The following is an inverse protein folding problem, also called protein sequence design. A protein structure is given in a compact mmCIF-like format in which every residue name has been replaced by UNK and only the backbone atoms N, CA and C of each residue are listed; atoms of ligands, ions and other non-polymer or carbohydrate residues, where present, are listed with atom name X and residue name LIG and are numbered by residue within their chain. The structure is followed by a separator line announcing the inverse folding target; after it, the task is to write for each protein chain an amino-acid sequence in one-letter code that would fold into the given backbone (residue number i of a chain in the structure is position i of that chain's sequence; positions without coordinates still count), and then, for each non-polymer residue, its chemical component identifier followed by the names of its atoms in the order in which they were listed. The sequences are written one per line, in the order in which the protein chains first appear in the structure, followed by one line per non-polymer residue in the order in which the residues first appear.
data_IF_648279850914
#
_entry.id   IF_648279850914
#
_cell.length_a   1.000
_cell.length_b   1.000
_cell.length_c   1.000
_cell.angle_alpha   90.00
_cell.angle_beta   90.00
_cell.angle_gamma   90.00
#
_symmetry.space_group_name_H-M   'P 1'
#
loop_
_entity.id
_entity.type
_entity.pdbx_description
1 polymer ?
#
# COMPACT_ATOMS: atom_id res chain seq x y z
N UNK A 1 -1.80 -1.65 -20.64
CA UNK A 1 -1.66 -0.68 -21.49
C UNK A 1 -2.72 0.50 -21.25
N UNK A 2 -2.35 1.72 -21.68
CA UNK A 2 -3.25 2.96 -20.51
C UNK A 2 -3.83 3.12 -21.65
N UNK A 3 -5.41 3.42 -21.76
CA UNK A 3 -6.31 4.03 -22.32
C UNK A 3 -5.75 5.34 -22.94
N UNK A 4 -6.08 5.31 -24.28
CA UNK A 4 -5.27 6.50 -25.20
C UNK A 4 -5.52 7.99 -24.89
N UNK A 5 -7.37 7.78 -24.70
CA UNK A 5 -7.99 8.46 -24.18
C UNK A 5 -7.50 9.50 -22.92
N UNK A 6 -6.63 9.02 -22.17
CA UNK A 6 -6.13 9.52 -20.81
C UNK A 6 -4.62 9.42 -20.67
N UNK A 7 -3.50 8.77 -21.61
CA UNK A 7 -2.53 9.03 -22.12
C UNK A 7 -1.66 10.34 -21.92
N UNK A 8 -2.83 11.56 -22.67
CA UNK A 8 -1.83 12.50 -22.62
C UNK A 8 -2.22 13.58 -21.14
N UNK A 9 -3.04 12.88 -20.05
CA UNK A 9 -3.27 13.12 -18.29
C UNK A 9 -2.33 12.08 -16.71
N UNK A 10 -1.65 11.41 -17.83
CA UNK A 10 -1.31 10.32 -17.35
C UNK A 10 0.84 10.77 -16.66
N UNK A 11 0.97 11.34 -15.44
CA UNK A 11 2.49 11.52 -15.70
C UNK A 11 3.31 10.49 -14.99
N UNK A 12 2.67 9.17 -14.53
CA UNK A 12 3.34 7.62 -14.63
C UNK A 12 2.37 6.58 -14.35
N UNK A 13 2.48 5.46 -14.50
CA UNK A 13 2.29 4.38 -13.86
C UNK A 13 3.63 3.15 -13.23
N UNK A 14 2.82 2.59 -11.86
CA UNK A 14 3.76 1.57 -11.51
C UNK A 14 2.92 0.95 -11.41
N UNK A 15 3.14 -0.88 -11.13
CA UNK A 15 2.72 -1.91 -10.28
C UNK A 15 2.90 -1.27 -9.09
N UNK A 16 1.42 -1.76 -8.91
CA UNK A 16 0.79 -1.32 -7.37
C UNK A 16 0.47 -2.34 -6.48
N UNK A 17 -0.53 -3.25 -6.93
CA UNK A 17 -1.14 -3.67 -5.77
C UNK A 17 -0.92 -5.91 -6.18
N UNK A 18 -0.33 -6.76 -5.04
CA UNK A 18 -0.33 -7.66 -5.22
C UNK A 18 -1.77 -8.85 -5.42
N UNK A 19 -1.56 -9.48 -6.52
CA UNK A 19 -2.49 -10.72 -6.67
C UNK A 19 -3.26 -11.06 -5.17
N UNK A 20 -4.42 -11.58 -5.01
CA UNK A 20 -5.21 -12.07 -4.18
C UNK A 20 -4.17 -13.54 -3.44
N UNK A 21 -3.73 -14.02 -4.16
CA UNK A 21 -3.51 -15.61 -3.88
C UNK A 21 -1.65 -14.89 -2.91
N UNK A 22 -1.04 -14.03 -3.52
CA UNK A 22 0.15 -13.78 -3.21
C UNK A 22 -0.47 -12.34 -1.65
N UNK A 23 -1.60 -11.87 -1.12
CA UNK A 23 -1.60 -11.21 -0.49
C UNK A 23 -2.28 -11.91 0.49
N UNK A 24 -2.63 -13.01 0.62
CA UNK A 24 -3.18 -13.78 1.88
C UNK A 24 -2.08 -14.39 2.54
N UNK A 25 -2.27 -14.29 4.21
CA UNK A 25 -1.20 -14.15 5.04
C UNK A 25 -1.51 -16.15 4.98
N UNK A 26 -0.06 -16.25 6.15
CA UNK A 26 -0.10 -18.11 6.03
C UNK A 26 0.37 -17.81 7.28
N UNK A 27 0.46 -16.91 8.15
CA UNK A 27 1.28 -16.96 9.45
C UNK A 27 0.37 -15.64 10.65
N UNK A 28 0.47 -15.96 11.84
CA UNK A 28 0.00 -14.73 12.58
C UNK A 28 -1.67 -14.94 12.75
N UNK A 29 -1.92 -13.89 13.69
CA UNK A 29 -3.48 -13.91 13.84
C UNK A 29 -3.85 -13.61 12.55
N UNK A 30 -3.98 -12.62 10.98
CA UNK A 30 -4.22 -12.05 10.17
C UNK A 30 -4.25 -13.86 9.33
N UNK A 31 -3.91 -14.89 9.52
CA UNK A 31 -3.89 -16.36 8.83
C UNK A 31 -5.14 -16.95 9.36
N UNK A 32 -5.44 -16.95 10.37
CA UNK A 32 -7.07 -17.49 11.52
C UNK A 32 -8.30 -16.33 11.41
N UNK A 33 -8.07 -15.31 11.02
CA UNK A 33 -9.29 -14.07 10.92
C UNK A 33 -9.69 -14.12 9.84
N UNK A 34 -11.33 -13.38 10.35
CA UNK A 34 -11.27 -12.98 8.57
C UNK A 34 -11.30 -13.99 7.43
N UNK A 35 -11.52 -15.16 7.65
CA UNK A 35 -11.69 -16.67 6.91
C UNK A 35 -9.93 -16.03 6.21
N UNK A 36 -9.05 -16.01 6.65
CA UNK A 36 -7.32 -15.49 6.14
C UNK A 36 -8.10 -14.35 5.33
N UNK A 37 -7.15 -13.62 6.21
CA UNK A 37 -7.16 -12.25 5.45
C UNK A 37 -6.19 -11.93 4.00
N UNK A 38 -6.45 -11.59 3.66
CA UNK A 38 -6.15 -11.18 1.87
C UNK A 38 -6.59 -10.06 1.49
N UNK A 39 -5.79 -9.66 0.73
CA UNK A 39 -5.84 -8.24 -0.05
C UNK A 39 -6.82 -7.56 -1.00
N UNK A 40 -7.70 -7.05 -0.52
CA UNK A 40 -9.35 -6.42 -0.88
C UNK A 40 -8.81 -4.97 -1.77
N UNK A 41 -10.02 -4.74 -2.90
CA UNK A 41 -9.88 -4.02 -4.04
C UNK A 41 -11.18 -3.20 -4.35
N UNK A 42 -11.36 -2.61 -4.55
CA UNK A 42 -12.34 -1.52 -5.10
C UNK A 42 -11.91 -1.05 -6.80
N UNK A 43 -12.74 -1.32 -7.63
CA UNK A 43 -12.51 -0.29 -8.85
C UNK A 43 -13.70 0.41 -9.10
N UNK A 44 -13.85 1.33 -9.75
CA UNK A 44 -14.99 2.22 -9.81
C UNK A 44 -16.05 1.63 -9.22
N UNK A 45 -16.15 1.50 -7.78
CA UNK A 45 -17.29 1.82 -6.79
C UNK A 45 -17.34 -0.07 -7.18
N UNK A 46 -16.78 -0.99 -7.66
CA UNK A 46 -16.94 -2.08 -7.61
C UNK A 46 -16.13 -2.68 -6.99
N UNK A 47 -16.78 -3.76 -6.08
CA UNK A 47 -15.94 -4.16 -4.71
C UNK A 47 -15.34 -5.71 -5.64
N UNK A 48 -14.39 -5.51 -5.59
CA UNK A 48 -14.08 -7.21 -6.42
C UNK A 48 -13.18 -8.05 -5.54
N UNK A 49 -13.09 -7.14 -4.76
CA UNK A 49 -12.31 -8.11 -3.27
C UNK A 49 -12.57 -7.37 -2.25
N UNK A 50 -12.90 -8.00 -0.69
CA UNK A 50 -13.42 -7.25 0.00
C UNK A 50 -12.29 -6.63 0.98
N UNK A 51 -12.16 -5.26 1.53
CA UNK A 51 -11.24 -4.63 2.23
C UNK A 51 -11.49 -5.49 3.47
N UNK A 52 -10.53 -5.47 4.18
CA UNK A 52 -10.15 -6.22 5.07
C UNK A 52 -9.78 -4.81 6.32
N UNK A 53 -10.40 -5.54 7.52
CA UNK A 53 -9.58 -4.39 8.81
C UNK A 53 -8.07 -4.95 9.01
N UNK A 54 -7.32 -4.27 9.53
CA UNK A 54 -5.57 -3.96 10.23
C UNK A 54 -5.14 -3.75 8.72
N UNK A 55 -5.45 -3.68 7.47
CA UNK A 55 -4.68 -3.45 6.49
C UNK A 55 -4.69 -2.90 5.83
N UNK A 56 -2.90 -2.12 5.16
CA UNK A 56 -3.12 -0.74 5.04
C UNK A 56 -3.74 -0.73 3.44
N UNK A 57 -4.17 0.36 3.35
CA UNK A 57 -5.19 0.91 2.08
C UNK A 57 -5.32 2.54 1.69
N UNK A 58 -4.52 2.38 0.39
CA UNK A 58 -4.61 3.34 -0.82
C UNK A 58 -6.46 3.71 -0.76
N UNK A 59 -6.81 4.61 -1.06
CA UNK A 59 -8.13 4.97 -1.56
C UNK A 59 -8.45 6.12 -1.97
N UNK A 60 -9.30 6.32 -2.80
CA UNK A 60 -9.59 7.60 -3.39
C UNK A 60 -11.53 7.35 -3.30
N UNK A 61 -12.07 8.02 -3.13
CA UNK A 61 -13.38 8.61 -3.19
C UNK A 61 -14.06 9.33 -4.42
N UNK A 62 -15.28 9.05 -4.23
CA UNK A 62 -15.87 9.40 -5.53
C UNK A 62 -15.87 11.03 -5.81
N UNK A 63 -15.67 12.72 -4.64
CA UNK A 63 -15.27 13.42 -4.57
C UNK A 63 -13.51 13.88 -5.27
N UNK A 64 -13.14 13.02 -5.52
CA UNK A 64 -11.72 12.81 -5.73
C UNK A 64 -10.62 12.92 -4.64
N UNK A 65 -10.88 13.23 -3.36
CA UNK A 65 -10.23 12.79 -2.33
C UNK A 65 -9.63 11.51 -2.52
N UNK A 66 -8.04 11.76 -1.71
CA UNK A 66 -6.99 10.48 -2.05
C UNK A 66 -6.20 10.63 -0.49
N UNK A 67 -6.18 9.80 0.00
CA UNK A 67 -5.92 9.08 1.24
C UNK A 67 -5.28 7.82 1.11
N UNK A 68 -4.96 7.30 1.98
CA UNK A 68 -3.97 6.09 2.42
C UNK A 68 -3.88 6.13 4.51
N UNK A 69 -4.65 5.13 4.49
CA UNK A 69 -4.84 4.41 6.42
C UNK A 69 -4.45 2.67 6.47
N UNK A 70 -4.40 2.36 8.03
CA UNK A 70 -5.33 1.42 8.30
C UNK A 70 -6.04 1.03 8.06
N UNK A 71 -6.94 0.15 7.22
CA UNK A 71 -8.42 0.17 6.93
C UNK A 71 -8.89 -0.36 8.71
N UNK A 72 -9.92 0.10 9.05
CA UNK A 72 -11.04 0.09 10.31
C UNK A 72 -12.24 -0.77 10.00
N UNK A 73 -13.05 -1.27 10.82
CA UNK A 73 -14.22 -1.95 10.76
C UNK A 73 -14.98 -0.35 10.35
N UNK A 74 -15.18 0.44 11.10
CA UNK A 74 -15.76 1.49 11.06
C UNK A 74 -15.53 2.34 9.66
N UNK A 75 -14.55 2.32 8.89
CA UNK A 75 -14.70 2.95 7.52
C UNK A 75 -14.84 2.15 6.38
N UNK A 76 -15.87 1.06 6.62
CA UNK A 76 -16.73 0.65 6.20
C UNK A 76 -18.14 1.70 5.50
N UNK A 77 -18.32 2.57 6.36
CA UNK A 77 -18.73 3.49 6.22
C UNK A 77 -18.71 4.20 4.62
N UNK A 78 -17.58 4.18 4.51
CA UNK A 78 -17.08 5.26 3.12
C UNK A 78 -16.94 3.93 2.31
N UNK A 79 -17.62 3.05 1.89
CA UNK A 79 -17.74 1.63 0.91
C UNK A 79 -18.46 2.34 -0.08
N UNK A 80 -19.73 3.38 0.18
CA UNK A 80 -20.57 3.59 -0.79
C UNK A 80 -19.90 4.94 -1.68
N UNK A 81 -19.23 5.94 -0.96
CA UNK A 81 -18.24 6.61 -1.77
C UNK A 81 -17.09 6.20 -2.29
N UNK A 82 -16.44 4.80 -2.04
CA UNK A 82 -14.90 4.34 -3.04
C UNK A 82 -15.26 4.44 -4.44
N UNK A 83 -14.54 5.53 -4.86
CA UNK A 83 -14.18 4.95 -6.54
C UNK A 83 -13.22 3.70 -6.78
N UNK A 84 -11.90 4.06 -6.12
CA UNK A 84 -11.44 3.33 -5.99
C UNK A 84 -10.38 2.75 -4.43
N UNK A 85 -10.03 1.72 -4.28
CA UNK A 85 -8.82 0.83 -3.33
C UNK A 85 -8.00 -0.05 -3.48
N UNK A 86 -7.24 0.05 -3.08
CA UNK A 86 -6.43 -1.01 -2.88
C UNK A 86 -5.56 -1.41 -1.51
N UNK A 87 -5.29 -2.65 -0.51
CA UNK A 87 -4.92 -2.88 0.28
C UNK A 87 -3.58 -3.60 -0.54
N UNK A 88 -2.25 -3.40 0.57
CA UNK A 88 -1.49 -4.10 0.64
C UNK A 88 -1.03 -4.17 1.70
N UNK A 89 -1.37 -6.04 1.98
CA UNK A 89 -0.29 -5.94 3.73
C UNK A 89 -0.05 -4.95 4.94
N UNK A 90 0.61 -5.23 5.48
CA UNK A 90 0.23 -4.31 6.95
C UNK A 90 1.17 -2.90 6.64
N UNK A 91 1.00 -1.40 7.35
CA UNK A 91 1.85 -0.43 7.35
C UNK A 91 3.07 -0.48 7.32
N UNK A 92 4.11 0.11 6.79
CA UNK A 92 5.53 0.46 6.67
C UNK A 92 5.99 1.49 7.81
N UNK A 93 4.97 2.58 7.91
CA UNK A 93 5.37 3.24 8.57
C UNK A 93 3.69 4.31 8.58
N UNK A 94 3.38 4.79 9.56
CA UNK A 94 2.00 5.79 10.61
C UNK A 94 2.44 6.70 11.02
N UNK A 95 1.73 8.09 10.56
CA UNK A 95 1.99 9.19 11.82
C UNK A 95 1.60 8.77 12.87
N UNK A 96 2.00 8.75 14.18
CA UNK A 96 1.17 9.09 15.53
C UNK A 96 0.45 9.82 15.89
N UNK A 97 -0.95 9.81 16.01
CA UNK A 97 -1.49 10.91 16.43
C UNK A 97 -1.67 12.09 16.98
N UNK A 98 -0.92 11.29 18.19
CA UNK A 98 -0.64 12.31 19.11
C UNK A 98 0.81 12.93 19.53
N UNK A 99 2.20 12.09 18.92
CA UNK A 99 3.14 12.92 18.82
C UNK A 99 3.39 13.80 17.23
N UNK A 100 2.75 13.38 16.35
CA UNK A 100 2.66 13.68 14.90
C UNK A 100 3.96 13.04 14.19
N UNK A 101 4.32 12.68 15.27
CA UNK A 101 6.06 11.45 14.45
C UNK A 101 5.53 10.48 13.44
N UNK A 102 6.17 10.04 12.35
CA UNK A 102 5.85 9.25 11.80
C UNK A 102 7.09 8.03 12.30
N UNK A 103 5.94 6.63 12.88
CA UNK A 103 7.00 5.43 13.26
C UNK A 103 6.55 4.95 12.36
N UNK A 104 7.44 3.52 12.72
CA UNK A 104 8.06 2.52 11.40
C UNK A 104 6.59 1.64 11.82
N UNK A 105 5.76 0.76 10.92
CA UNK A 105 4.62 -0.31 11.54
C UNK A 105 5.00 -1.26 12.16
N UNK A 106 4.16 -1.82 13.06
CA UNK A 106 4.56 -2.97 14.38
C UNK A 106 5.36 -3.44 13.82
N UNK A 107 5.05 -4.25 12.93
CA UNK A 107 5.04 -5.67 11.92
C UNK A 107 6.10 -5.49 11.08
N UNK A 108 7.07 -4.47 10.87
CA UNK A 108 7.81 -4.25 9.64
C UNK A 108 9.10 -5.27 9.90
N UNK A 109 9.43 -5.88 11.25
CA UNK A 109 10.71 -6.37 11.54
C UNK A 109 10.26 -7.71 12.00
N UNK A 110 9.06 -8.44 11.79
CA UNK A 110 7.91 -10.09 11.60
C UNK A 110 7.87 -10.19 10.76
N UNK A 111 8.98 -11.07 9.70
CA UNK A 111 8.73 -11.76 8.28
C UNK A 111 7.23 -12.70 8.13
N UNK A 112 7.25 -13.61 8.94
CA UNK A 112 6.09 -14.17 8.63
C UNK A 112 4.42 -13.31 9.02
N UNK A 113 4.62 -12.75 10.50
CA UNK A 113 3.40 -12.53 10.58
C UNK A 113 3.18 -10.89 10.21
N UNK A 114 4.10 -10.08 9.03
CA UNK A 114 3.97 -9.36 8.66
C UNK A 114 3.98 -9.50 7.12
N UNK A 115 3.96 -10.43 6.58
CA UNK A 115 3.63 -10.87 5.41
C UNK A 115 4.44 -10.84 4.46
N UNK A 116 5.50 -10.25 4.58
CA UNK A 116 6.89 -9.92 3.95
C UNK A 116 7.30 -10.89 3.10
N UNK A 117 7.89 -10.99 1.95
CA UNK A 117 8.18 -11.82 1.07
C UNK A 117 9.38 -11.77 0.87
N UNK A 118 10.89 -12.55 0.91
CA UNK A 118 11.72 -12.93 0.05
C UNK A 118 11.96 -12.22 -1.06
N UNK A 119 13.64 -12.51 -1.84
CA UNK A 119 13.07 -12.81 -3.35
C UNK A 119 13.05 -14.44 -3.57
N UNK A 120 13.15 -14.72 -4.72
CA UNK A 120 13.14 -16.16 -4.77
C UNK A 120 13.64 -17.20 -4.46
N UNK A 121 14.50 -16.72 -3.86
CA UNK A 121 16.15 -17.42 -3.43
C UNK A 121 16.21 -17.23 -1.55
N UNK A 122 14.37 -16.80 -1.20
CA UNK A 122 14.45 -16.25 -0.08
C UNK A 122 15.47 -15.06 0.53
N UNK A 123 15.78 -14.34 0.09
CA UNK A 123 16.34 -13.14 0.79
C UNK A 123 15.62 -12.16 0.93
N UNK A 124 16.39 -11.84 2.26
CA UNK A 124 15.16 -10.80 2.79
C UNK A 124 15.49 -9.43 2.40
N UNK A 125 16.45 -9.27 1.37
CA UNK A 125 16.86 -7.86 1.14
C UNK A 125 16.79 -7.94 -0.80
N UNK A 126 15.95 -7.40 -0.77
CA UNK A 126 15.57 -8.02 -2.28
C UNK A 126 14.92 -6.26 -3.14
N UNK A 127 14.25 -6.25 -4.31
CA UNK A 127 13.81 -5.57 -4.72
C UNK A 127 12.46 -5.31 -4.74
N UNK A 128 11.92 -4.42 -3.86
CA UNK A 128 10.76 -3.29 -3.73
C UNK A 128 10.40 -2.57 -4.14
N UNK A 129 8.80 -2.23 -3.67
CA UNK A 129 8.26 -1.05 -4.01
C UNK A 129 7.47 -0.42 -2.80
N UNK A 130 7.34 1.05 -2.09
CA UNK A 130 6.22 1.32 -1.49
C UNK A 130 5.72 2.58 -2.25
N UNK A 131 4.19 3.08 -1.97
CA UNK A 131 3.83 4.26 -1.97
C UNK A 131 3.49 4.43 -0.58
N UNK A 132 4.26 5.86 -0.81
CA UNK A 132 3.87 6.83 0.29
C UNK A 132 2.86 8.06 0.30
N UNK A 133 1.87 8.45 0.81
CA UNK A 133 1.35 9.66 1.20
C UNK A 133 1.85 10.80 1.93
N UNK A 134 2.02 11.90 1.23
CA UNK A 134 2.48 12.96 2.30
C UNK A 134 1.77 14.36 1.83
N UNK A 135 1.16 14.74 3.54
CA UNK A 135 0.20 16.01 3.75
C UNK A 135 1.47 17.47 3.75
N UNK A 136 1.75 18.21 2.94
CA UNK A 136 2.74 19.00 2.63
C UNK A 136 1.94 20.27 2.25
N UNK A 137 1.93 21.52 2.51
CA UNK A 137 0.89 22.76 2.87
C UNK A 137 -0.35 22.52 2.03
N UNK A 138 -1.06 22.20 2.70
CA UNK A 138 -2.68 21.87 2.37
C UNK A 138 -2.85 20.68 0.92
N UNK A 139 -1.62 19.94 0.37
CA UNK A 139 -1.91 19.08 -0.28
C UNK A 139 -1.18 17.97 -0.09
N UNK A 140 -2.18 16.90 -0.69
CA UNK A 140 -1.60 15.26 -0.58
C UNK A 140 -0.32 14.95 -1.62
N UNK A 141 0.79 14.41 -1.26
CA UNK A 141 1.46 14.08 -2.80
C UNK A 141 1.67 12.61 -2.14
N UNK A 142 1.67 11.96 -3.50
CA UNK A 142 2.27 10.74 -3.69
C UNK A 142 3.29 10.64 -3.95
N UNK A 143 4.00 9.21 -3.21
CA UNK A 143 5.47 8.87 -3.27
C UNK A 143 5.38 7.69 -3.73
N UNK A 144 6.07 7.24 -4.63
CA UNK A 144 6.24 6.40 -5.29
C UNK A 144 8.03 6.18 -5.06
N UNK A 145 7.70 5.18 -4.25
CA UNK A 145 9.74 4.52 -3.90
C UNK A 145 10.03 3.12 -4.80
N UNK A 146 11.09 3.39 -5.54
CA UNK A 146 11.74 2.16 -5.77
C UNK A 146 13.28 1.55 -5.53
N UNK A 147 13.25 0.56 -4.94
CA UNK A 147 14.43 0.06 -4.30
C UNK A 147 15.29 -0.80 -4.74
N UNK A 148 16.20 -0.96 -5.51
CA UNK A 148 16.85 -2.22 -6.17
C UNK A 148 17.30 -3.22 -5.22
N UNK A 149 17.21 -2.97 -3.79
CA UNK A 149 17.94 -4.04 -2.43
C UNK A 149 17.60 -3.49 -1.35
N UNK A 150 16.48 -4.04 -0.06
CA UNK A 150 15.50 -3.40 0.56
C UNK A 150 15.41 -4.53 1.40
N UNK A 151 15.22 -4.02 2.93
CA UNK A 151 14.02 -4.87 4.02
C UNK A 151 12.65 -3.72 4.11
N UNK A 152 11.77 -4.73 4.31
CA UNK A 152 10.43 -3.17 5.17
C UNK A 152 10.99 -2.57 5.99
N UNK A 153 11.99 -3.18 7.00
CA UNK A 153 12.70 -1.83 7.98
C UNK A 153 13.51 -1.05 7.43
N UNK A 154 14.05 -1.21 6.68
CA UNK A 154 14.98 -0.03 6.12
C UNK A 154 14.25 0.75 4.64
N UNK A 155 12.97 0.29 4.45
CA UNK A 155 11.90 0.72 3.95
C UNK A 155 10.70 2.43 4.53
N UNK A 156 10.93 1.54 6.00
CA UNK A 156 10.36 2.33 7.11
C UNK A 156 11.40 3.32 7.30
N UNK A 157 12.37 3.37 7.74
CA UNK A 157 13.74 4.58 7.91
C UNK A 157 13.14 5.58 6.56
N UNK A 158 13.42 5.01 5.41
CA UNK A 158 13.24 5.97 3.91
C UNK A 158 12.15 6.81 4.14
N UNK A 159 10.85 6.16 4.01
CA UNK A 159 9.92 6.84 4.71
C UNK A 159 9.78 7.86 5.69
N UNK A 160 9.97 7.18 6.47
CA UNK A 160 10.45 7.95 7.90
C UNK A 160 10.97 9.36 7.61
N UNK A 161 12.30 9.41 7.08
CA UNK A 161 12.90 10.39 6.23
C UNK A 161 12.37 11.35 5.75
N UNK A 162 11.31 10.77 4.82
CA UNK A 162 10.69 11.86 3.84
C UNK A 162 9.61 12.39 4.20
N UNK A 163 9.09 11.71 5.79
CA UNK A 163 7.75 12.70 6.47
C UNK A 163 6.75 12.59 6.05
N UNK A 164 6.63 11.13 5.37
CA UNK A 164 5.03 10.22 5.14
C UNK A 164 4.45 9.95 5.96
N UNK A 165 3.21 10.82 5.92
CA UNK A 165 2.30 10.57 6.53
C UNK A 165 1.71 8.95 7.15
N UNK A 166 1.47 8.43 5.79
CA UNK A 166 1.39 6.79 5.43
C UNK A 166 2.14 6.33 5.02
N UNK A 167 2.84 4.79 4.63
CA UNK A 167 3.07 4.54 3.61
C UNK A 167 2.99 2.90 3.65
N UNK A 168 2.48 2.22 2.30
CA UNK A 168 2.92 0.54 2.25
C UNK A 168 3.75 0.18 1.25
N UNK A 169 3.43 -1.15 1.53
CA UNK A 169 4.29 -2.00 0.33
C UNK A 169 3.38 -1.82 -1.04
N UNK A 170 4.22 -2.25 -2.07
CA UNK A 170 3.95 -2.59 -3.33
C UNK A 170 4.43 -3.58 -3.79
N UNK A 171 3.76 -4.13 -5.36
CA UNK A 171 4.02 -5.35 -5.69
C UNK A 171 5.10 -4.77 -6.77
N UNK A 172 6.01 -5.61 -7.12
CA UNK A 172 7.18 -5.68 -8.37
C UNK A 172 7.62 -6.42 -8.77
N UNK A 173 6.83 -7.77 -9.35
CA UNK A 173 7.02 -8.74 -10.34
C UNK A 173 6.08 -8.30 -11.48
N UNK A 174 5.97 -7.25 -11.73
CA UNK A 174 5.69 -6.42 -13.51
C UNK A 174 6.35 -4.99 -13.87
N UNK A 175 7.81 -4.99 -13.52
CA UNK A 175 8.38 -4.01 -13.72
C UNK A 175 8.06 -3.02 -15.55
N UNK A 176 7.55 -4.08 -16.15
CA UNK A 176 7.23 -3.42 -17.38
C UNK A 176 6.44 -2.76 -17.44
N UNK A 177 5.44 -2.89 -15.92
CA UNK A 177 4.26 -1.95 -15.85
C UNK A 177 4.69 -0.86 -15.42
N UNK A 178 5.90 -0.24 -14.84
CA UNK A 178 6.36 1.10 -14.45
C UNK A 178 7.11 2.02 -15.11
N UNK A 179 6.26 3.14 -15.61
CA UNK A 179 6.76 3.84 -16.49
C UNK A 179 6.67 5.61 -16.03
N UNK A 180 6.96 6.66 -16.29
CA UNK A 180 6.98 7.98 -16.05
C UNK A 180 7.12 8.58 -17.34
N UNK A 181 5.66 9.76 -17.77
CA UNK A 181 5.90 9.77 -18.56
C UNK A 181 6.36 11.08 -18.23
N UNK A 182 8.09 11.36 -19.26
CA UNK A 182 8.80 12.06 -18.97
C UNK A 182 8.52 13.21 -20.21
#
# INVERSE_FOLDING_TARGET
MVNPRQAGRIAATFAGGFKREHGAFRFGDFAVTNSGHHYGFVVHGAILSKLQPGLATLYVLDDGTVDMKTWEEADNELLPRLRFARQNGLPIVERHPASGAVEPGPMVRYYGPGNWSGSAEAEFRTLRAGACLKWHMGRPFLIYAYFSSVTPSAMARTFQAYDCDYAMLLDMNALEHTYAAL
#
